data_IF_025526198519
#
_entry.id   IF_025526198519
#
_cell.length_a   1.000
_cell.length_b   1.000
_cell.length_c   1.000
_cell.angle_alpha   90.00
_cell.angle_beta   90.00
_cell.angle_gamma   90.00
#
_symmetry.space_group_name_H-M   'P 1'
#
loop_
_entity.id
_entity.type
_entity.pdbx_description
1 polymer ?
#
# COMPACT_ATOMS: atom_id res chain seq x y z
N UNK A 1 -13.50 53.52 -16.03
CA UNK A 1 -12.89 52.78 -15.19
C UNK A 1 -12.07 53.73 -14.07
N UNK A 2 -11.55 53.77 -12.74
CA UNK A 2 -11.37 54.72 -12.27
C UNK A 2 -9.53 54.21 -11.91
N UNK A 3 -8.49 54.60 -12.28
CA UNK A 3 -6.88 53.79 -11.76
C UNK A 3 -6.66 52.75 -10.62
N UNK A 4 -7.74 53.56 -9.79
CA UNK A 4 -7.82 52.43 -8.37
C UNK A 4 -8.34 50.59 -9.19
N UNK A 5 -9.45 50.70 -9.69
CA UNK A 5 -10.18 49.52 -9.96
C UNK A 5 -8.93 48.29 -10.98
N UNK A 6 -8.07 48.95 -11.85
CA UNK A 6 -7.22 48.86 -13.34
C UNK A 6 -6.13 47.97 -11.68
N UNK A 7 -5.77 48.70 -10.38
CA UNK A 7 -4.75 48.27 -9.49
C UNK A 7 -4.82 47.16 -9.06
N UNK A 8 -6.67 47.12 -8.57
CA UNK A 8 -6.98 46.08 -7.92
C UNK A 8 -6.90 44.74 -9.03
N UNK A 9 -7.56 44.83 -10.03
CA UNK A 9 -7.67 44.01 -11.09
C UNK A 9 -6.40 43.44 -11.52
N UNK A 10 -5.17 44.32 -11.82
CA UNK A 10 -3.83 43.16 -11.54
C UNK A 10 -3.38 42.87 -10.31
N UNK A 11 -3.51 43.26 -9.29
CA UNK A 11 -3.42 42.22 -7.92
C UNK A 11 -4.03 40.99 -7.90
N UNK A 12 -5.33 40.65 -8.39
CA UNK A 12 -5.87 39.88 -8.22
C UNK A 12 -5.41 38.81 -9.55
N UNK A 13 -5.25 39.56 -10.43
CA UNK A 13 -4.68 38.45 -11.24
C UNK A 13 -3.10 37.81 -11.20
N UNK A 14 -1.95 38.24 -10.82
CA UNK A 14 -1.39 38.24 -9.52
C UNK A 14 -1.23 36.76 -8.85
N UNK A 15 -2.13 37.25 -8.01
CA UNK A 15 -2.63 36.38 -6.82
C UNK A 15 -3.51 35.11 -7.25
N UNK A 16 -3.79 34.81 -8.54
CA UNK A 16 -4.71 33.79 -9.15
C UNK A 16 -3.14 32.83 -10.09
N UNK A 17 -2.52 33.99 -10.41
CA UNK A 17 -1.63 33.09 -11.22
C UNK A 17 -0.56 32.67 -10.38
N UNK A 18 -0.13 33.22 -8.96
CA UNK A 18 0.77 32.74 -8.13
C UNK A 18 -0.09 31.16 -7.30
N UNK A 19 -1.52 31.73 -7.54
CA UNK A 19 -1.92 30.24 -6.70
C UNK A 19 -2.38 29.00 -7.55
N UNK A 20 -2.46 29.28 -8.73
CA UNK A 20 -2.15 28.11 -9.82
C UNK A 20 -1.15 27.48 -9.82
N UNK A 21 0.22 28.17 -9.69
CA UNK A 21 1.29 27.98 -9.88
C UNK A 21 1.49 26.85 -8.07
N UNK A 22 1.48 27.17 -7.31
CA UNK A 22 1.24 26.46 -5.90
C UNK A 22 0.44 25.46 -6.26
N UNK A 23 -0.21 25.50 -7.05
CA UNK A 23 -1.19 24.20 -6.58
C UNK A 23 -0.60 23.10 -7.80
N UNK A 24 -0.58 23.63 -9.36
CA UNK A 24 0.49 22.73 -10.18
C UNK A 24 1.61 22.26 -9.23
N UNK A 25 2.84 22.76 -8.51
CA UNK A 25 4.11 22.38 -7.87
C UNK A 25 3.63 21.65 -7.05
N UNK A 26 2.32 21.54 -6.06
CA UNK A 26 1.97 20.61 -5.10
C UNK A 26 1.48 19.26 -6.01
N UNK A 27 0.85 19.54 -7.02
CA UNK A 27 0.59 18.37 -8.06
C UNK A 27 1.34 17.32 -8.25
N UNK A 28 2.63 18.42 -8.91
CA UNK A 28 4.27 17.60 -9.12
C UNK A 28 4.86 17.00 -8.29
N UNK A 29 4.42 17.79 -7.30
CA UNK A 29 5.05 16.81 -6.22
C UNK A 29 4.87 15.90 -5.85
N UNK A 30 3.96 15.53 -5.80
CA UNK A 30 2.59 14.14 -5.26
C UNK A 30 2.57 13.47 -6.71
N UNK A 31 2.76 13.84 -8.18
CA UNK A 31 2.93 12.68 -9.11
C UNK A 31 4.45 12.49 -9.07
N UNK A 32 5.44 12.91 -8.40
CA UNK A 32 6.56 12.72 -8.54
C UNK A 32 7.05 11.84 -7.49
N UNK A 33 6.28 11.90 -6.45
CA UNK A 33 6.04 10.56 -5.27
C UNK A 33 5.47 9.67 -5.78
N UNK A 34 5.02 9.17 -7.09
CA UNK A 34 4.08 8.46 -7.64
C UNK A 34 5.24 7.69 -8.64
N UNK A 35 6.39 8.58 -9.75
CA UNK A 35 7.24 8.13 -10.58
C UNK A 35 8.18 9.03 -9.48
N UNK A 36 9.08 7.51 -9.21
CA UNK A 36 10.55 7.83 -8.63
C UNK A 36 11.55 7.85 -10.28
N UNK A 37 12.73 8.08 -9.95
CA UNK A 37 13.58 8.34 -10.88
C UNK A 37 13.26 6.95 -12.40
N UNK A 38 12.94 5.94 -11.57
CA UNK A 38 11.69 4.53 -12.57
C UNK A 38 11.35 5.28 -14.12
N UNK A 39 10.86 6.27 -13.50
CA UNK A 39 9.83 6.17 -14.56
C UNK A 39 8.35 5.35 -14.50
N UNK A 40 8.22 4.13 -13.39
CA UNK A 40 7.42 3.43 -12.12
C UNK A 40 6.26 3.92 -11.52
N UNK A 41 5.66 3.28 -11.16
CA UNK A 41 4.86 3.82 -10.08
C UNK A 41 5.49 3.12 -9.01
N UNK A 42 5.84 3.00 -7.64
CA UNK A 42 5.78 2.81 -6.55
C UNK A 42 4.71 1.62 -6.16
N UNK A 43 3.46 1.15 -6.70
CA UNK A 43 2.48 0.09 -7.04
C UNK A 43 3.16 -0.98 -7.92
N UNK A 44 4.10 -0.52 -8.73
CA UNK A 44 4.73 -1.83 -9.22
C UNK A 44 6.15 -2.09 -8.87
N UNK A 45 6.29 -1.85 -7.84
CA UNK A 45 7.95 -1.82 -7.06
C UNK A 45 7.99 -3.67 -6.71
N UNK A 46 6.73 -4.00 -5.77
CA UNK A 46 6.49 -5.61 -5.78
C UNK A 46 5.69 -6.19 -6.66
N UNK A 47 5.68 -7.56 -6.27
CA UNK A 47 4.50 -8.03 -6.96
C UNK A 47 3.24 -8.14 -6.20
N UNK A 48 2.84 -8.38 -5.11
CA UNK A 48 2.21 -7.62 -4.35
C UNK A 48 2.51 -6.53 -3.29
N UNK A 49 1.15 -6.38 -2.89
CA UNK A 49 1.20 -4.38 -2.22
C UNK A 49 1.87 -3.61 -3.11
N UNK A 50 2.53 -2.79 -1.79
CA UNK A 50 3.56 -1.63 -2.06
C UNK A 50 4.67 -1.52 -1.07
N UNK A 51 5.94 -0.99 -1.51
CA UNK A 51 6.84 -1.03 -0.96
C UNK A 51 6.78 -0.64 0.53
N UNK A 52 7.62 -0.84 1.53
CA UNK A 52 7.44 -0.04 2.86
C UNK A 52 7.87 1.62 2.87
N UNK A 53 6.68 2.57 2.54
CA UNK A 53 7.44 3.57 3.43
C UNK A 53 7.25 3.98 4.82
N UNK A 54 8.68 4.70 4.54
CA UNK A 54 8.89 5.31 5.91
C UNK A 54 8.16 6.95 6.96
N UNK A 55 7.76 7.15 7.16
CA UNK A 55 6.91 8.54 7.85
C UNK A 55 7.06 9.42 7.09
N UNK A 56 8.03 9.96 5.77
CA UNK A 56 7.92 10.98 5.21
C UNK A 56 7.90 10.74 3.98
N UNK A 57 6.73 9.80 3.85
CA UNK A 57 6.42 8.47 2.65
C UNK A 57 7.47 8.02 2.00
N UNK A 58 9.07 7.95 2.11
CA UNK A 58 9.98 7.76 1.14
C UNK A 58 9.85 6.00 1.29
N UNK A 59 10.22 5.47 0.23
CA UNK A 59 10.65 3.95 0.41
C UNK A 59 11.35 3.50 1.45
N UNK A 60 11.42 2.30 2.22
CA UNK A 60 12.53 1.73 2.76
C UNK A 60 13.07 0.77 2.09
N UNK A 61 14.86 1.47 1.55
CA UNK A 61 15.97 1.01 1.20
C UNK A 61 16.18 -0.21 2.16
N UNK A 62 17.06 -1.13 1.07
CA UNK A 62 17.18 -2.44 1.87
C UNK A 62 18.89 -2.49 1.55
N UNK A 63 19.53 -3.66 2.22
CA UNK A 63 20.22 -4.13 1.10
C UNK A 63 20.53 -6.05 1.89
N UNK A 64 20.53 -6.58 0.83
CA UNK A 64 20.38 -8.45 0.86
C UNK A 64 21.24 -8.88 1.54
N UNK A 65 20.74 -10.23 2.64
CA UNK A 65 21.72 -10.79 3.56
C UNK A 65 22.24 -9.81 4.81
N UNK A 66 21.27 -8.92 4.94
CA UNK A 66 21.92 -8.17 6.18
C UNK A 66 21.62 -8.39 7.53
N UNK A 67 22.13 -8.42 8.55
CA UNK A 67 21.73 -8.58 10.33
C UNK A 67 20.29 -8.39 10.58
N UNK A 68 19.54 -8.82 10.94
CA UNK A 68 17.60 -8.61 11.18
C UNK A 68 17.87 -7.25 12.00
N UNK A 69 18.92 -7.17 13.11
CA UNK A 69 18.83 -6.03 13.42
C UNK A 69 19.42 -4.85 13.22
N UNK A 70 19.89 -5.08 12.11
CA UNK A 70 20.52 -3.85 10.77
C UNK A 70 19.35 -2.59 10.27
N UNK A 71 19.57 -1.83 10.10
CA UNK A 71 19.10 -0.72 9.96
C UNK A 71 18.47 -0.94 7.85
N UNK A 72 19.64 -1.55 7.30
CA UNK A 72 18.90 -2.12 6.37
C UNK A 72 18.82 -3.08 5.67
N UNK A 73 18.22 -4.05 7.17
CA UNK A 73 17.52 -5.56 6.61
C UNK A 73 15.57 -4.75 7.09
N UNK A 74 15.10 -5.61 6.35
CA UNK A 74 13.56 -5.37 6.29
C UNK A 74 12.87 -5.82 7.47
N UNK A 75 11.82 -5.23 8.34
CA UNK A 75 11.34 -5.51 9.22
C UNK A 75 10.14 -7.43 9.35
N UNK A 76 10.19 -7.68 10.36
CA UNK A 76 9.13 -8.74 10.13
C UNK A 76 7.96 -8.72 8.99
N UNK A 77 8.06 -9.51 8.53
CA UNK A 77 6.68 -9.49 7.61
C UNK A 77 7.22 -8.73 6.14
N UNK A 78 8.42 -8.05 6.12
CA UNK A 78 8.78 -7.73 4.27
C UNK A 78 9.50 -8.57 4.52
N UNK A 79 10.52 -8.62 3.15
CA UNK A 79 11.73 -8.90 2.57
C UNK A 79 12.67 -8.25 1.97
N UNK A 80 13.62 -8.17 1.44
CA UNK A 80 14.50 -7.44 0.91
C UNK A 80 14.54 -7.59 -0.47
N UNK A 81 13.48 -6.74 -1.92
CA UNK A 81 13.73 -6.77 -3.10
C UNK A 81 14.73 -6.83 -3.30
N UNK A 82 15.12 -7.00 -4.90
CA UNK A 82 16.69 -6.47 -4.95
C UNK A 82 16.77 -6.58 -6.50
N UNK A 83 16.06 -5.73 -7.49
CA UNK A 83 16.64 -5.20 -8.47
C UNK A 83 18.09 -4.88 -8.87
N UNK A 84 17.99 -4.13 -10.31
CA UNK A 84 19.64 -4.04 -11.12
C UNK A 84 20.07 -3.70 -10.22
N UNK A 85 19.71 -1.98 -9.48
CA UNK A 85 20.19 -1.00 -9.04
C UNK A 85 20.26 -1.27 -7.76
N UNK A 86 20.95 -0.45 -7.05
CA UNK A 86 21.36 -0.52 -5.40
C UNK A 86 19.74 0.52 -5.05
N UNK A 87 19.86 1.38 -5.97
CA UNK A 87 18.31 2.18 -5.91
C UNK A 87 17.12 0.98 -5.83
N UNK A 88 16.91 0.31 -6.45
CA UNK A 88 15.89 -0.84 -6.74
C UNK A 88 15.64 -1.65 -5.68
N UNK A 89 16.10 -1.72 -4.18
CA UNK A 89 16.41 -2.13 -3.51
C UNK A 89 15.34 -1.78 -2.32
N UNK A 90 14.30 -2.36 -2.06
CA UNK A 90 13.65 -1.92 -1.37
C UNK A 90 12.47 -3.03 -0.09
N UNK A 91 12.10 -2.51 0.76
CA UNK A 91 11.26 -3.84 1.41
C UNK A 91 9.73 -3.57 0.99
N UNK A 92 10.03 -5.10 0.10
CA UNK A 92 8.51 -5.53 -0.49
C UNK A 92 8.05 -6.18 0.90
N UNK A 93 6.68 -6.43 1.05
CA UNK A 93 6.15 -7.23 1.59
C UNK A 93 6.01 -8.46 1.17
N UNK A 94 6.17 -9.59 2.61
CA UNK A 94 6.29 -11.01 2.35
C UNK A 94 4.49 -11.38 1.59
N UNK A 95 4.79 -12.68 1.07
CA UNK A 95 3.10 -13.26 0.33
C UNK A 95 2.68 -14.18 1.37
N UNK A 96 1.57 -13.72 1.17
CA UNK A 96 0.28 -14.15 1.97
C UNK A 96 -0.36 -15.34 1.33
N UNK A 97 0.26 -15.70 0.22
CA UNK A 97 -0.20 -16.90 -0.58
C UNK A 97 -0.09 -18.19 0.15
N UNK A 98 1.54 -18.30 0.34
CA UNK A 98 2.01 -18.98 1.21
C UNK A 98 2.76 -18.84 2.98
N UNK A 99 2.90 -20.04 3.31
CA UNK A 99 3.61 -19.68 4.83
C UNK A 99 5.35 -19.60 4.27
N UNK A 100 5.80 -20.23 3.49
CA UNK A 100 7.22 -20.41 2.88
C UNK A 100 7.61 -19.66 1.93
N UNK A 101 8.70 -18.86 1.53
CA UNK A 101 8.97 -18.44 0.08
C UNK A 101 8.81 -19.30 -1.03
N UNK A 102 9.68 -20.80 -0.48
CA UNK A 102 9.94 -21.28 -1.53
C UNK A 102 8.70 -22.64 -1.99
N UNK A 103 7.53 -22.05 -1.81
CA UNK A 103 6.60 -22.87 -2.68
C UNK A 103 5.62 -21.54 -3.19
N UNK A 104 6.20 -20.54 -3.74
CA UNK A 104 5.89 -19.21 -4.83
C UNK A 104 6.54 -20.27 -5.64
N UNK A 105 5.28 -19.79 -6.37
CA UNK A 105 5.39 -19.99 -8.05
C UNK A 105 7.12 -19.07 -8.96
N UNK A 106 7.59 -18.85 -9.58
CA UNK A 106 8.77 -17.75 -10.28
C UNK A 106 7.89 -16.64 -10.40
N UNK A 107 8.44 -15.46 -10.16
CA UNK A 107 7.90 -14.24 -10.91
C UNK A 107 8.80 -13.53 -11.37
N UNK A 108 8.72 -13.44 -13.26
CA UNK A 108 9.47 -12.72 -14.30
C UNK A 108 9.39 -11.46 -13.66
N UNK A 109 8.70 -10.75 -13.34
CA UNK A 109 8.43 -9.26 -13.35
C UNK A 109 8.55 -8.71 -14.12
N UNK A 110 8.86 -7.45 -14.43
CA UNK A 110 8.51 -6.75 -15.54
C UNK A 110 9.56 -5.13 -15.53
N UNK A 111 10.45 -5.22 -17.09
CA UNK A 111 11.27 -4.26 -16.98
C UNK A 111 12.18 -4.45 -18.03
N UNK A 112 13.08 -3.99 -18.23
CA UNK A 112 13.59 -4.02 -19.57
C UNK A 112 15.14 -4.76 -19.35
N UNK A 113 15.31 -5.42 -18.04
CA UNK A 113 16.87 -6.04 -17.39
C UNK A 113 16.41 -7.39 -17.89
N UNK A 114 17.71 -8.27 -17.85
CA UNK A 114 17.98 -9.78 -18.24
C UNK A 114 18.83 -10.10 -17.08
N UNK A 115 18.31 -10.35 -15.56
CA UNK A 115 18.89 -10.51 -14.21
C UNK A 115 19.05 -12.00 -14.38
N UNK A 116 19.60 -12.79 -14.14
CA UNK A 116 20.64 -13.76 -13.67
C UNK A 116 19.65 -13.94 -12.52
N UNK A 117 18.32 -15.30 -12.19
CA UNK A 117 18.06 -15.31 -11.30
C UNK A 117 17.85 -16.43 -10.62
N UNK A 118 17.52 -17.28 -9.34
CA UNK A 118 17.43 -18.50 -8.96
C UNK A 118 15.94 -18.63 -8.48
N UNK A 119 14.91 -19.42 -8.66
CA UNK A 119 14.05 -19.93 -7.72
C UNK A 119 13.77 -21.70 -7.14
N UNK A 120 13.56 -21.94 -6.61
CA UNK A 120 13.45 -22.80 -5.86
C UNK A 120 11.83 -23.68 -6.38
N UNK A 121 12.23 -24.81 -7.02
CA UNK A 121 11.17 -25.47 -7.63
C UNK A 121 10.57 -26.60 -6.66
N UNK A 122 9.53 -26.07 -5.58
CA UNK A 122 9.25 -27.02 -4.70
C UNK A 122 8.71 -28.92 -5.26
N UNK A 123 8.46 -28.80 -6.54
CA UNK A 123 8.03 -30.22 -7.14
C UNK A 123 9.12 -31.07 -7.05
N UNK A 124 9.87 -30.28 -7.80
CA UNK A 124 11.04 -31.12 -7.68
C UNK A 124 12.66 -31.17 -7.20
N UNK A 125 11.74 -30.11 -5.79
CA UNK A 125 13.11 -30.04 -4.91
C UNK A 125 14.21 -29.92 -5.34
N UNK A 126 14.53 -28.61 -6.30
CA UNK A 126 15.52 -27.89 -6.88
C UNK A 126 15.58 -26.48 -7.06
N UNK A 127 16.60 -25.88 -7.37
CA UNK A 127 17.01 -24.66 -7.65
C UNK A 127 17.15 -24.31 -9.27
N UNK A 128 15.67 -24.07 -9.61
CA UNK A 128 16.33 -23.25 -11.25
C UNK A 128 16.34 -22.04 -11.41
N UNK A 129 17.12 -21.92 -12.98
CA UNK A 129 17.24 -20.39 -13.35
C UNK A 129 16.05 -19.52 -13.66
N UNK A 130 15.84 -18.48 -13.07
CA UNK A 130 15.19 -17.10 -13.50
C UNK A 130 15.58 -16.39 -14.37
N UNK A 131 14.98 -15.45 -15.21
CA UNK A 131 14.93 -14.99 -16.09
C UNK A 131 14.20 -13.61 -15.55
N UNK A 132 14.72 -12.38 -14.63
CA UNK A 132 14.25 -11.57 -13.72
C UNK A 132 14.16 -10.18 -14.34
N UNK A 133 12.74 -9.55 -14.39
CA UNK A 133 13.44 -8.37 -15.10
C UNK A 133 13.83 -6.39 -14.43
N UNK A 134 13.94 -6.92 -12.99
CA UNK A 134 13.78 -5.91 -12.36
C UNK A 134 12.94 -5.34 -11.41
N UNK A 135 11.94 -5.19 -11.81
CA UNK A 135 10.60 -5.01 -10.57
C UNK A 135 9.70 -5.80 -10.75
N UNK A 136 9.20 -6.39 -9.35
CA UNK A 136 7.76 -6.72 -9.19
C UNK A 136 7.63 -8.17 -9.15
N UNK A 137 9.09 -8.68 -8.79
CA UNK A 137 9.28 -10.17 -8.51
C UNK A 137 9.12 -10.65 -6.71
N UNK A 138 8.85 -11.74 -6.66
CA UNK A 138 8.17 -12.45 -5.36
C UNK A 138 9.55 -12.74 -4.76
N UNK A 139 9.62 -13.36 -3.33
CA UNK A 139 10.53 -13.83 -2.20
C UNK A 139 10.99 -14.66 -2.86
N UNK A 140 10.75 -15.85 -4.05
CA UNK A 140 11.15 -17.09 -4.12
C UNK A 140 12.55 -16.81 -5.54
N UNK A 141 12.93 -15.75 -4.97
CA UNK A 141 14.10 -15.28 -6.39
C UNK A 141 15.33 -14.60 -5.83
N UNK A 142 16.25 -15.35 -5.89
CA UNK A 142 17.71 -15.46 -5.11
C UNK A 142 18.53 -14.96 -6.12
N UNK A 143 19.54 -14.41 -5.71
CA UNK A 143 20.67 -13.98 -6.45
C UNK A 143 21.81 -14.94 -7.36
N UNK A 144 22.30 -15.82 -6.53
CA UNK A 144 22.62 -17.66 -6.67
C UNK A 144 21.95 -18.31 -6.42
N UNK A 145 22.79 -19.51 -6.89
CA UNK A 145 21.95 -21.38 -6.81
C UNK A 145 22.18 -21.23 -5.10
N UNK A 146 23.56 -20.98 -4.72
CA UNK A 146 23.50 -21.66 -3.26
C UNK A 146 22.65 -20.11 -2.10
N UNK A 147 22.68 -19.07 -2.61
CA UNK A 147 21.35 -18.55 -1.41
C UNK A 147 20.14 -19.04 -1.83
N UNK A 148 19.60 -19.56 -2.74
CA UNK A 148 18.28 -20.54 -3.01
C UNK A 148 18.17 -21.77 -2.63
N UNK A 149 19.76 -22.26 -2.51
CA UNK A 149 19.68 -23.85 -1.64
C UNK A 149 19.45 -23.64 -0.25
N UNK A 150 20.55 -22.65 0.16
CA UNK A 150 20.25 -22.36 1.64
C UNK A 150 19.13 -22.03 2.17
N UNK A 151 18.56 -21.21 1.49
CA UNK A 151 17.17 -20.75 1.93
C UNK A 151 16.33 -21.86 1.62
N UNK A 152 15.78 -22.72 1.33
CA UNK A 152 14.82 -23.93 0.49
C UNK A 152 15.23 -25.38 0.96
N UNK A 153 16.70 -25.76 0.90
CA UNK A 153 16.43 -26.97 1.39
C UNK A 153 16.54 -27.18 2.83
N UNK A 154 17.88 -26.29 3.28
CA UNK A 154 18.73 -26.29 4.62
C UNK A 154 16.97 -26.26 5.68
N UNK A 155 15.83 -26.12 5.22
CA UNK A 155 14.84 -26.54 6.05
C UNK A 155 14.40 -27.78 6.71
N UNK A 156 14.52 -28.59 6.15
CA UNK A 156 14.83 -30.30 6.45
C UNK A 156 15.36 -29.44 8.03
N UNK A 157 15.20 -29.30 9.50
CA UNK A 157 15.43 -29.68 10.36
C UNK A 157 15.97 -31.22 10.57
N UNK A 158 16.60 -31.41 11.20
CA UNK A 158 17.31 -33.21 11.53
C UNK A 158 16.01 -33.40 12.06
N UNK A 159 15.15 -32.75 12.95
CA UNK A 159 14.07 -33.19 13.64
C UNK A 159 12.64 -33.63 12.33
N UNK A 160 12.76 -32.89 11.31
CA UNK A 160 11.48 -33.27 10.23
C UNK A 160 12.64 -34.58 9.53
N UNK A 161 13.55 -35.10 9.33
CA UNK A 161 13.90 -36.09 9.23
C UNK A 161 13.48 -37.44 10.23
N UNK A 162 13.84 -36.89 11.07
CA UNK A 162 13.18 -37.76 12.45
C UNK A 162 11.57 -38.06 12.00
N UNK A 163 10.43 -37.38 11.94
CA UNK A 163 9.51 -37.60 11.53
C UNK A 163 8.79 -38.13 10.91
N UNK A 164 9.78 -38.40 9.29
CA UNK A 164 9.74 -38.70 8.45
C UNK A 164 10.02 -40.61 8.79
N UNK A 165 10.91 -40.82 9.30
CA UNK A 165 11.69 -41.96 9.43
C UNK A 165 10.01 -43.00 10.72
N UNK A 166 9.21 -42.09 11.28
CA UNK A 166 7.94 -42.35 11.75
C UNK A 166 6.79 -42.54 11.43
N UNK A 167 6.51 -41.56 10.64
CA UNK A 167 5.09 -41.91 9.61
C UNK A 167 5.35 -42.67 8.70
N UNK A 168 6.44 -43.26 8.55
CA UNK A 168 6.60 -44.70 7.27
C UNK A 168 6.09 -46.16 8.47
N UNK A 169 6.60 -45.86 9.53
CA UNK A 169 6.25 -47.03 10.65
C UNK A 169 4.34 -46.72 11.18
N UNK A 170 3.79 -45.93 11.16
CA UNK A 170 2.52 -45.87 11.84
C UNK A 170 1.72 -45.09 10.20
N UNK A 171 1.13 -45.70 9.95
CA UNK A 171 0.23 -45.86 8.48
C UNK A 171 -0.85 -44.42 8.91
N UNK A 172 -0.26 -43.40 9.31
CA UNK A 172 -1.68 -42.25 9.66
C UNK A 172 -1.41 -41.72 8.32
N UNK A 173 -2.17 -42.07 7.57
CA UNK A 173 -3.08 -41.55 6.47
C UNK A 173 -3.35 -40.17 6.68
N UNK A 174 -3.34 -39.24 5.54
CA UNK A 174 -4.04 -37.77 6.09
C UNK A 174 -5.32 -37.98 6.39
N UNK A 175 -5.97 -37.82 7.33
CA UNK A 175 -7.15 -37.70 7.70
C UNK A 175 -7.29 -36.07 6.96
N UNK A 176 -8.26 -36.23 5.49
CA UNK A 176 -8.62 -35.27 5.03
C UNK A 176 -9.37 -34.94 6.08
N UNK A 177 -9.75 -33.76 6.49
CA UNK A 177 -11.24 -33.06 7.36
C UNK A 177 -12.09 -32.57 6.49
N UNK A 178 -12.82 -33.36 6.29
CA UNK A 178 -13.87 -32.94 5.50
C UNK A 178 -14.36 -31.60 6.22
N UNK A 179 -14.86 -30.66 5.53
CA UNK A 179 -15.29 -29.28 5.76
C UNK A 179 -15.93 -29.75 5.27
N UNK A 180 -17.13 -29.26 6.19
CA UNK A 180 -18.44 -29.00 6.38
C UNK A 180 -18.68 -27.75 5.93
N UNK A 181 -19.10 -27.86 4.72
CA UNK A 181 -19.56 -26.80 3.77
C UNK A 181 -20.85 -26.21 4.10
N UNK A 182 -20.48 -25.14 4.91
CA UNK A 182 -21.84 -23.76 5.68
C UNK A 182 -21.31 -22.97 5.81
N UNK A 183 -22.07 -21.67 5.44
CA UNK A 183 -21.61 -20.00 5.60
C UNK A 183 -20.26 -19.76 4.65
N UNK A 184 -20.32 -18.77 3.73
CA UNK A 184 -19.35 -17.84 3.17
C UNK A 184 -18.38 -17.54 4.56
N UNK A 185 -17.80 -18.15 4.69
CA UNK A 185 -16.89 -17.50 6.10
C UNK A 185 -16.32 -16.25 5.28
N UNK A 186 -16.69 -15.22 5.18
CA UNK A 186 -16.06 -14.11 4.87
C UNK A 186 -14.82 -14.00 4.95
N UNK A 187 -14.00 -13.94 4.81
CA UNK A 187 -12.42 -14.00 4.79
C UNK A 187 -12.11 -12.70 5.81
N UNK A 188 -11.22 -12.85 6.74
CA UNK A 188 -10.88 -10.99 7.44
C UNK A 188 -10.24 -10.72 6.17
N UNK A 189 -10.93 -9.08 6.08
CA UNK A 189 -10.41 -8.31 4.99
C UNK A 189 -8.80 -7.29 5.30
N UNK A 190 -8.53 -7.64 6.64
CA UNK A 190 -7.06 -7.34 6.99
C UNK A 190 -5.98 -8.07 6.70
N UNK A 191 -6.42 -9.20 6.55
CA UNK A 191 -5.23 -10.16 6.15
C UNK A 191 -4.84 -10.59 4.61
N UNK A 192 -6.07 -9.97 4.13
CA UNK A 192 -5.96 -10.20 2.39
C UNK A 192 -4.82 -9.30 1.52
N UNK A 193 -4.63 -9.20 0.37
CA UNK A 193 -3.62 -8.89 -0.30
C UNK A 193 -4.69 -7.52 -0.86
N UNK A 194 -4.14 -6.60 -1.15
CA UNK A 194 -5.26 -5.27 -1.99
C UNK A 194 -5.14 -5.84 -3.42
N UNK A 195 -6.58 -6.54 -4.23
CA UNK A 195 -7.32 -6.91 -5.12
C UNK A 195 -7.41 -5.78 -6.39
N UNK A 196 -6.82 -5.01 -7.47
CA UNK A 196 -6.96 -3.98 -8.23
C UNK A 196 -8.20 -4.44 -8.86
N UNK A 197 -8.88 -5.98 -9.22
CA UNK A 197 -9.85 -6.64 -9.63
C UNK A 197 -9.70 -5.86 -11.27
N UNK A 198 -10.88 -5.62 -12.00
CA UNK A 198 -10.46 -6.09 -13.55
C UNK A 198 -11.64 -4.83 -13.73
N UNK A 199 -11.10 -4.04 -15.13
CA UNK A 199 -11.32 -3.41 -15.77
C UNK A 199 -12.81 -3.57 -16.37
N UNK A 200 -14.34 -2.78 -16.24
CA UNK A 200 -15.28 -3.44 -17.43
C UNK A 200 -15.88 -2.04 -18.02
N UNK A 201 -16.43 -1.75 -19.15
CA UNK A 201 -16.66 -1.28 -19.45
C UNK A 201 -17.79 -0.34 -19.04
N UNK A 202 -17.85 1.24 -19.18
CA UNK A 202 -18.15 2.06 -18.10
C UNK A 202 -18.14 2.43 -16.83
N UNK A 203 -17.12 1.73 -16.16
CA UNK A 203 -16.79 1.56 -14.84
C UNK A 203 -15.56 2.43 -14.84
N UNK A 204 -15.46 3.23 -13.69
CA UNK A 204 -14.11 4.25 -13.52
C UNK A 204 -13.15 3.89 -12.87
N UNK A 205 -11.69 3.47 -12.55
CA UNK A 205 -11.54 3.18 -11.46
C UNK A 205 -10.78 4.43 -10.95
N UNK A 206 -10.89 3.86 -9.66
CA UNK A 206 -11.30 4.71 -8.20
C UNK A 206 -10.08 4.94 -7.34
N UNK A 207 -9.39 5.18 -6.55
CA UNK A 207 -8.36 5.29 -5.43
C UNK A 207 -9.39 4.36 -4.47
N UNK A 208 -8.66 3.58 -3.52
CA UNK A 208 -9.51 3.30 -2.59
C UNK A 208 -8.24 2.66 -1.48
N UNK A 209 -8.81 2.61 -0.37
CA UNK A 209 -8.15 1.87 0.60
C UNK A 209 -8.03 0.42 1.35
N UNK A 210 -6.63 -0.17 1.41
CA UNK A 210 -6.57 -1.42 1.75
C UNK A 210 -5.47 -1.52 2.99
N UNK A 211 -6.31 -2.27 4.00
CA UNK A 211 -5.08 -2.68 5.03
C UNK A 211 -3.73 -3.20 4.60
N UNK A 212 -2.75 -2.67 4.79
CA UNK A 212 -1.33 -3.75 5.08
C UNK A 212 -1.22 -3.86 6.32
N UNK A 213 -1.00 -5.31 6.51
CA UNK A 213 -0.76 -5.55 7.74
C UNK A 213 0.22 -5.79 7.96
N UNK A 214 1.29 -6.01 6.93
CA UNK A 214 2.88 -6.02 6.68
C UNK A 214 3.26 -4.40 7.56
N UNK A 215 2.99 -3.48 7.11
CA UNK A 215 3.04 -2.31 7.22
C UNK A 215 2.21 -1.82 8.47
N UNK A 216 0.96 -2.12 8.57
CA UNK A 216 0.21 -2.07 10.50
C UNK A 216 -0.03 -0.53 9.85
N UNK A 217 -0.73 -0.56 8.72
CA UNK A 217 -1.34 0.52 8.32
C UNK A 217 -2.31 1.04 6.84
N UNK A 218 -3.25 1.64 6.73
CA UNK A 218 -4.03 1.57 5.65
C UNK A 218 -3.47 2.20 4.56
N UNK A 219 -2.83 1.93 3.48
CA UNK A 219 -2.37 2.54 2.09
C UNK A 219 -3.38 2.46 1.05
N UNK A 220 -3.32 3.86 0.16
CA UNK A 220 -4.34 3.78 -0.94
C UNK A 220 -3.48 2.89 -2.24
N UNK A 221 -4.97 2.76 -2.86
CA UNK A 221 -4.36 1.72 -4.20
C UNK A 221 -5.24 2.19 -5.11
N UNK A 222 -4.76 1.91 -6.65
CA UNK A 222 -5.69 2.19 -7.60
C UNK A 222 -6.69 1.11 -7.90
N UNK A 223 -8.12 1.10 -8.05
CA UNK A 223 -8.99 0.07 -7.80
C UNK A 223 -9.84 0.12 -9.41
N UNK A 224 -9.71 -0.74 -10.19
CA UNK A 224 -9.68 -1.15 -11.27
C UNK A 224 -11.59 -0.88 -11.62
N UNK A 225 -12.46 -1.03 -10.64
CA UNK A 225 -13.80 -0.85 -10.26
C UNK A 225 -14.73 -1.72 -10.16
N UNK A 226 -14.05 -3.00 -10.60
CA UNK A 226 -15.15 -4.09 -10.51
C UNK A 226 -14.01 -5.22 -9.95
N UNK A 227 -15.04 -6.26 -9.42
CA UNK A 227 -14.23 -7.81 -8.64
C UNK A 227 -13.97 -7.35 -7.27
N UNK A 228 -12.87 -7.69 -7.54
CA UNK A 228 -11.48 -7.43 -5.68
C UNK A 228 -12.44 -8.30 -4.76
N UNK A 229 -11.43 -7.93 -3.73
CA UNK A 229 -11.74 -8.38 -2.79
C UNK A 229 -12.41 -7.56 -1.14
N UNK A 230 -12.43 -8.15 -0.22
CA UNK A 230 -12.92 -7.69 0.91
C UNK A 230 -12.27 -6.29 1.78
N UNK A 231 -10.67 -6.34 1.24
CA UNK A 231 -9.39 -5.54 1.52
C UNK A 231 -9.87 -4.14 0.63
N UNK A 232 -11.49 -3.72 0.58
CA UNK A 232 -11.26 -2.61 0.17
C UNK A 232 -11.90 -1.72 0.06
N UNK A 233 -11.71 -0.21 0.67
CA UNK A 233 -12.01 0.31 1.87
C UNK A 233 -12.49 1.86 1.11
N UNK A 234 -13.66 2.74 0.87
CA UNK A 234 -13.75 4.03 0.36
C UNK A 234 -12.95 4.90 1.06
N UNK A 235 -12.70 5.00 2.12
CA UNK A 235 -11.80 5.80 2.67
C UNK A 235 -10.64 5.51 3.74
N UNK A 236 -10.10 5.91 4.03
CA UNK A 236 -8.59 5.51 5.31
C UNK A 236 -8.88 5.61 6.36
N UNK A 237 -10.25 6.02 6.94
CA UNK A 237 -10.87 5.85 8.08
C UNK A 237 -11.58 4.82 8.52
N UNK A 238 -12.35 5.08 7.45
CA UNK A 238 -13.14 2.99 7.14
C UNK A 238 -12.50 1.44 7.23
N UNK A 239 -10.98 2.11 6.73
CA UNK A 239 -10.26 1.38 6.59
C UNK A 239 -9.41 1.02 8.44
N UNK A 240 -9.14 2.04 9.07
CA UNK A 240 -8.33 2.23 9.88
C UNK A 240 -9.53 1.14 10.95
N UNK A 241 -10.95 2.19 10.92
CA UNK A 241 -11.79 1.67 12.04
C UNK A 241 -12.37 -0.23 11.76
N UNK A 242 -12.08 -0.84 10.78
CA UNK A 242 -12.05 -1.77 10.51
C UNK A 242 -10.95 -2.64 11.03
N UNK A 243 -9.72 -2.40 10.04
CA UNK A 243 -8.68 -3.43 10.46
C UNK A 243 -7.60 -2.94 11.20
N UNK A 244 -7.34 -1.72 11.45
CA UNK A 244 -6.60 -0.59 12.18
C UNK A 244 -6.83 -0.77 13.45
N UNK A 245 -5.22 -0.56 14.38
CA UNK A 245 -5.43 -0.56 15.75
C UNK A 245 -6.21 0.39 16.27
N UNK A 246 -7.25 0.47 17.55
CA UNK A 246 -8.14 1.57 17.77
C UNK A 246 -6.85 2.15 18.65
N UNK A 247 -6.97 3.61 18.96
CA UNK A 247 -6.36 4.45 19.27
C UNK A 247 -5.71 4.04 21.21
N UNK A 248 -4.68 4.12 21.33
CA UNK A 248 -4.80 3.37 22.56
C UNK A 248 -4.33 4.77 23.37
N UNK A 249 -4.13 5.69 23.08
CA UNK A 249 -3.75 6.61 23.72
C UNK A 249 -4.96 7.27 24.76
N UNK A 250 -6.01 6.68 25.25
CA UNK A 250 -6.87 6.75 26.18
C UNK A 250 -6.53 5.92 27.43
N UNK A 251 -5.89 6.65 28.56
CA UNK A 251 -5.44 5.74 29.97
C UNK A 251 -6.42 4.49 29.96
N UNK A 252 -8.23 5.03 29.86
CA UNK A 252 -8.87 4.23 30.24
C UNK A 252 -9.27 2.98 29.38
N UNK A 253 -8.88 2.46 27.82
CA UNK A 253 -8.95 1.68 27.11
C UNK A 253 -9.31 0.75 27.49
N UNK A 254 -8.55 0.15 28.81
CA UNK A 254 -8.40 -1.29 29.00
C UNK A 254 -10.00 -1.52 30.28
N UNK A 255 -10.49 -0.62 30.28
CA UNK A 255 -11.87 -0.41 31.41
C UNK A 255 -12.87 -0.31 30.27
N UNK A 256 -13.10 -0.16 29.44
CA UNK A 256 -13.99 -0.33 27.99
C UNK A 256 -14.49 -1.92 28.36
N UNK A 257 -16.16 -2.28 27.90
CA UNK A 257 -16.07 -3.87 27.69
C UNK A 257 -15.70 -3.99 26.34
N UNK A 258 -15.69 -5.31 26.54
CA UNK A 258 -15.71 -6.11 25.22
C UNK A 258 -16.98 -5.69 24.06
N UNK A 259 -16.47 -5.23 22.76
CA UNK A 259 -17.68 -4.74 21.82
C UNK A 259 -17.73 -5.65 20.57
N UNK A 260 -17.96 -6.60 20.17
CA UNK A 260 -18.08 -7.06 18.68
C UNK A 260 -18.59 -5.96 17.84
N UNK A 261 -19.17 -5.51 18.03
CA UNK A 261 -19.73 -4.74 16.80
C UNK A 261 -20.71 -4.89 16.13
N UNK A 262 -21.22 -4.32 14.84
CA UNK A 262 -22.17 -4.97 13.44
C UNK A 262 -21.15 -5.24 12.83
N UNK A 263 -21.52 -5.91 11.43
CA UNK A 263 -21.09 -6.16 10.30
C UNK A 263 -20.77 -7.26 9.85
N UNK A 264 -20.11 -7.55 8.31
CA UNK A 264 -20.43 -9.21 7.85
C UNK A 264 -18.87 -9.81 8.02
N UNK A 265 -17.73 -8.96 8.62
CA UNK A 265 -16.78 -9.68 8.75
C UNK A 265 -16.43 -10.37 10.25
N UNK A 266 -15.69 -11.45 10.19
CA UNK A 266 -15.16 -12.50 11.41
C UNK A 266 -13.52 -11.80 11.64
N UNK A 267 -13.08 -10.91 12.45
CA UNK A 267 -11.77 -9.91 12.86
C UNK A 267 -11.55 -10.42 14.00
N UNK A 268 -10.49 -11.49 13.86
CA UNK A 268 -9.71 -11.81 15.50
C UNK A 268 -8.96 -10.85 16.02
N UNK A 269 -9.67 -10.49 17.17
CA UNK A 269 -8.96 -9.36 18.04
C UNK A 269 -8.80 -9.70 19.86
N UNK A 270 -8.38 -9.20 20.34
CA UNK A 270 -8.06 -9.47 21.94
C UNK A 270 -8.47 -7.89 22.63
N UNK A 271 -9.15 -8.64 23.51
CA UNK A 271 -9.17 -7.09 24.43
C UNK A 271 -8.77 -7.55 26.00
N UNK A 272 -8.91 -6.57 26.67
CA UNK A 272 -8.79 -6.82 27.78
C UNK A 272 -9.91 -6.87 29.05
N UNK A 273 -9.92 -8.61 29.86
CA UNK A 273 -11.35 -8.39 30.94
C UNK A 273 -10.84 -8.26 32.00
N UNK A 274 -11.49 -6.94 32.45
CA UNK A 274 -11.21 -6.15 33.86
C UNK A 274 -10.94 -7.42 35.00
N UNK A 275 -12.59 -7.45 35.02
CA UNK A 275 -13.12 -9.06 35.57
C UNK A 275 -12.19 -9.74 35.87
N UNK A 276 -11.70 -10.37 34.84
CA UNK A 276 -10.63 -11.84 34.85
C UNK A 276 -9.25 -11.43 34.81
N UNK A 277 -8.63 -10.11 34.79
CA UNK A 277 -7.74 -9.48 34.89
C UNK A 277 -6.58 -10.32 34.04
N UNK A 278 -7.50 -10.37 32.95
CA UNK A 278 -7.15 -10.93 31.41
C UNK A 278 -7.27 -10.34 30.09
N UNK A 279 -6.09 -10.99 29.41
CA UNK A 279 -6.30 -10.81 27.95
C UNK A 279 -7.20 -11.65 27.43
N UNK A 280 -8.07 -11.62 26.49
CA UNK A 280 -9.14 -12.80 25.76
C UNK A 280 -9.52 -12.25 24.40
N UNK A 281 -9.37 -13.43 23.48
CA UNK A 281 -9.87 -13.60 22.08
C UNK A 281 -11.25 -12.96 21.85
N UNK A 282 -11.47 -12.19 21.12
CA UNK A 282 -13.31 -12.25 20.62
C UNK A 282 -12.96 -11.80 19.01
N UNK A 283 -14.55 -11.98 18.56
CA UNK A 283 -14.39 -11.60 17.01
C UNK A 283 -15.28 -10.23 16.91
N UNK A 284 -14.26 -9.27 16.07
CA UNK A 284 -14.27 -8.16 15.60
C UNK A 284 -15.60 -8.09 14.30
N UNK A 285 -16.60 -7.45 14.05
CA UNK A 285 -17.37 -7.24 13.20
C UNK A 285 -17.23 -6.56 12.10
N UNK A 286 -16.73 -5.25 12.89
CA UNK A 286 -16.06 -3.70 11.45
C UNK A 286 -16.88 -2.55 11.82
N UNK A 287 -17.97 -2.70 12.53
CA UNK A 287 -17.89 -1.31 12.92
C UNK A 287 -19.05 -1.49 14.43
N UNK A 288 -18.68 -0.14 15.04
CA UNK A 288 -19.40 0.18 16.34
C UNK A 288 -18.33 -0.17 16.98
N UNK A 289 -17.27 -0.49 17.46
CA UNK A 289 -16.50 -1.44 18.71
C UNK A 289 -16.08 -0.55 18.86
N UNK A 290 -15.38 -0.22 20.33
CA UNK A 290 -14.51 0.59 21.18
C UNK A 290 -12.64 0.26 20.97
N UNK A 291 -12.19 0.73 21.79
CA UNK A 291 -10.72 1.44 21.67
C UNK A 291 -9.91 -0.51 22.85
N UNK A 292 -10.70 -0.99 23.12
CA UNK A 292 -10.66 -2.06 23.70
C UNK A 292 -10.34 -3.20 23.16
N UNK A 293 -10.14 -3.32 21.83
CA UNK A 293 -9.40 -3.59 20.40
C UNK A 293 -8.27 -3.80 20.12
N UNK A 294 -7.60 -5.16 20.15
CA UNK A 294 -6.27 -4.94 20.12
C UNK A 294 -5.81 -6.39 19.12
N UNK A 295 -4.45 -5.95 17.94
CA UNK A 295 -4.42 -6.84 17.23
C UNK A 295 -3.58 -8.52 17.54
N UNK A 296 -3.02 -7.95 18.63
CA UNK A 296 -1.88 -9.19 19.12
C UNK A 296 -2.38 -8.97 20.52
N UNK A 297 -1.97 -10.52 21.62
CA UNK A 297 -1.98 -10.31 22.67
C UNK A 297 -1.45 -9.59 23.61
N UNK A 298 -0.01 -9.82 22.82
CA UNK A 298 1.34 -9.12 23.59
C UNK A 298 0.79 -7.50 23.69
N UNK A 299 0.02 -7.08 22.77
CA UNK A 299 -0.01 -5.37 22.71
C UNK A 299 -1.15 -5.32 23.99
N UNK A 300 -2.13 -6.19 23.74
CA UNK A 300 -3.21 -6.08 25.07
C UNK A 300 -2.31 -6.34 26.61
N UNK A 301 -1.65 -6.96 26.60
CA UNK A 301 -0.30 -7.67 27.73
C UNK A 301 -0.13 -6.45 28.24
N UNK A 302 0.68 -5.84 27.05
CA UNK A 302 1.95 -4.76 27.76
C UNK A 302 0.81 -3.48 27.70
N UNK A 303 -0.48 -3.15 26.99
CA UNK A 303 -1.11 -2.11 27.74
C UNK A 303 -1.79 -2.00 28.85
N UNK A 304 -2.28 -3.36 29.47
CA UNK A 304 -2.98 -3.33 30.01
C UNK A 304 -2.77 -4.27 31.46
N UNK A 305 -1.96 -5.37 31.66
CA UNK A 305 -1.34 -5.83 33.11
C UNK A 305 -0.18 -5.08 33.29
N UNK A 306 0.58 -4.40 32.68
CA UNK A 306 1.78 -4.04 33.12
C UNK A 306 1.42 -2.13 33.00
N UNK A 307 0.77 -1.82 34.16
CA UNK A 307 0.56 0.00 34.22
C UNK A 307 1.72 0.59 34.79
N UNK A 308 2.69 -0.41 35.20
CA UNK A 308 4.15 0.55 35.56
C UNK A 308 5.55 0.69 34.84
N UNK A 309 5.86 -0.71 33.68
CA UNK A 309 7.17 -0.37 32.85
C UNK A 309 7.36 0.29 32.24
N UNK A 310 6.15 1.61 31.95
CA UNK A 310 6.41 2.68 30.67
C UNK A 310 6.86 4.06 31.79
N UNK A 311 7.27 3.55 33.18
CA UNK A 311 8.31 5.24 33.71
C UNK A 311 9.54 4.77 33.91
N UNK A 312 10.11 3.77 33.36
CA UNK A 312 11.45 3.65 33.35
C UNK A 312 12.33 3.45 32.17
N UNK A 313 12.32 4.67 30.89
CA UNK A 313 13.55 4.94 30.09
C UNK A 313 13.87 6.77 31.19
N UNK A 314 14.74 6.42 32.16
CA UNK A 314 16.00 7.18 32.24
C UNK A 314 16.57 7.96 31.08
N UNK A 315 16.21 8.78 30.29
CA UNK A 315 16.54 9.40 29.87
C UNK A 315 17.30 10.60 30.96
N UNK A 316 18.54 10.18 30.71
CA UNK A 316 19.71 11.09 30.93
C UNK A 316 19.70 12.54 30.52
N UNK A 317 19.51 13.95 31.56
CA UNK A 317 18.97 15.31 31.11
C UNK A 317 20.10 15.69 30.46
N UNK A 318 20.14 16.07 29.00
CA UNK A 318 20.67 17.19 28.62
C UNK A 318 19.92 18.68 28.58
N UNK A 319 20.03 19.68 28.72
CA UNK A 319 19.23 20.61 29.02
C UNK A 319 19.18 21.87 27.96
N UNK A 320 17.92 21.90 27.67
CA UNK A 320 17.54 23.10 26.20
C UNK A 320 16.59 24.21 27.03
N UNK A 321 16.90 24.78 27.89
CA UNK A 321 16.63 26.57 27.29
C UNK A 321 14.92 26.57 27.26
N UNK A 322 14.39 26.68 28.31
CA UNK A 322 12.99 27.36 28.42
C UNK A 322 12.58 28.88 27.64
N UNK A 323 11.42 28.41 26.86
CA UNK A 323 10.77 29.63 26.61
C UNK A 323 9.62 29.69 27.06
N UNK A 324 9.46 30.95 27.60
CA UNK A 324 7.52 30.52 28.27
C UNK A 324 7.09 31.06 27.12
N UNK A 325 6.03 30.34 26.43
CA UNK A 325 4.96 30.86 26.69
C UNK A 325 3.45 30.69 26.97
N UNK A 326 3.22 31.75 27.70
CA UNK A 326 2.14 31.78 28.49
C UNK A 326 0.79 31.45 28.09
N UNK A 327 -0.05 30.56 28.91
CA UNK A 327 -1.26 29.81 28.73
C UNK A 327 -2.23 31.37 28.89
N UNK A 328 -3.42 31.51 27.60
CA UNK A 328 -4.65 32.29 27.17
C UNK A 328 -5.12 31.88 27.19
N UNK A 329 -6.24 30.81 28.25
CA UNK A 329 -7.71 30.89 28.45
C UNK A 329 -8.19 30.42 26.82
N UNK A 330 -8.40 28.99 27.56
CA UNK A 330 -9.39 28.36 26.70
C UNK A 330 -11.21 29.04 27.25
N UNK A 331 -11.51 29.76 26.28
CA UNK A 331 -12.79 30.02 26.72
C UNK A 331 -13.63 29.38 26.25
N UNK A 332 -14.71 28.48 26.87
CA UNK A 332 -15.72 27.86 25.91
C UNK A 332 -16.60 28.65 24.88
N UNK A 333 -16.54 27.94 23.96
CA UNK A 333 -17.94 27.99 23.00
C UNK A 333 -18.60 27.24 22.78
N UNK A 334 -19.71 27.17 23.08
CA UNK A 334 -21.03 26.37 23.42
C UNK A 334 -21.37 25.47 22.13
N UNK A 335 -21.68 24.42 21.80
CA UNK A 335 -23.11 23.48 21.84
C UNK A 335 -23.97 24.56 21.31
N UNK A 336 -24.02 24.65 19.48
CA UNK A 336 -25.64 24.47 18.65
C UNK A 336 -24.71 25.01 17.24
N UNK A 337 -24.02 24.24 16.55
CA UNK A 337 -24.32 24.50 15.22
C UNK A 337 -24.57 23.11 14.50
N UNK A 338 -25.39 22.76 14.50
CA UNK A 338 -26.51 21.72 12.71
C UNK A 338 -26.05 21.90 12.33
N UNK A 339 -24.82 20.79 11.73
CA UNK A 339 -24.47 20.73 10.32
C UNK A 339 -25.54 20.55 9.32
N UNK A 340 -25.57 21.27 8.76
CA UNK A 340 -26.40 22.00 7.51
C UNK A 340 -25.59 20.91 6.68
N UNK A 341 -26.83 19.92 6.33
CA UNK A 341 -26.01 18.91 5.37
C UNK A 341 -26.62 19.66 3.51
N UNK A 342 -27.17 20.68 3.45
CA UNK A 342 -27.92 21.36 1.89
C UNK A 342 -26.59 22.17 1.71
N UNK A 343 -25.88 22.58 2.20
CA UNK A 343 -24.61 23.46 1.87
C UNK A 343 -23.85 22.33 0.73
N UNK A 344 -23.77 21.30 1.31
CA UNK A 344 -22.84 19.87 0.25
C UNK A 344 -23.24 19.93 -0.69
N UNK A 345 -24.27 19.91 -0.84
CA UNK A 345 -25.39 19.40 -2.21
C UNK A 345 -24.77 20.65 -3.28
N UNK A 346 -24.34 21.51 -2.71
CA UNK A 346 -24.10 22.77 -3.68
C UNK A 346 -23.11 22.79 -4.72
N UNK A 347 -22.05 22.01 -4.00
CA UNK A 347 -20.62 22.21 -4.20
C UNK A 347 -20.40 20.79 -5.29
N UNK A 348 -21.69 20.07 -5.66
CA UNK A 348 -21.25 18.41 -6.29
C UNK A 348 -22.00 19.03 -7.43
N UNK A 349 -22.74 19.93 -8.21
CA UNK A 349 -23.32 20.41 -8.97
C UNK A 349 -22.37 21.40 -10.13
N UNK A 350 -21.26 21.93 -9.67
CA UNK A 350 -20.70 22.34 -10.59
C UNK A 350 -18.85 21.67 -10.65
N UNK A 351 -19.25 20.62 -11.53
CA UNK A 351 -18.09 20.35 -12.90
C UNK A 351 -18.54 19.56 -13.79
N UNK A 352 -19.47 19.57 -14.54
CA UNK A 352 -19.82 18.57 -15.81
C UNK A 352 -19.08 18.97 -16.52
N UNK A 353 -17.89 19.76 -16.89
CA UNK A 353 -16.73 20.35 -17.82
C UNK A 353 -15.85 19.24 -17.91
N UNK A 354 -15.52 18.13 -18.91
CA UNK A 354 -14.84 17.52 -19.06
C UNK A 354 -12.91 17.96 -19.54
N UNK A 355 -11.76 17.44 -18.68
CA UNK A 355 -10.76 17.84 -18.46
C UNK A 355 -10.47 17.81 -20.14
N UNK A 356 -9.92 18.86 -20.65
CA UNK A 356 -9.03 18.70 -22.08
C UNK A 356 -7.54 18.39 -21.86
N UNK A 357 -6.88 17.55 -20.63
CA UNK A 357 -5.84 17.57 -20.77
C UNK A 357 -5.60 16.02 -21.41
N UNK A 358 -6.31 15.10 -22.03
CA UNK A 358 -6.38 13.85 -22.91
C UNK A 358 -5.66 13.97 -24.23
N UNK A 359 -5.27 14.76 -24.54
CA UNK A 359 -4.81 14.96 -26.36
C UNK A 359 -3.21 15.20 -25.97
N UNK A 360 -2.34 15.59 -24.79
CA UNK A 360 -1.13 16.25 -24.78
C UNK A 360 -0.08 14.81 -24.66
N UNK A 361 -0.70 13.63 -24.51
CA UNK A 361 0.36 12.21 -24.26
C UNK A 361 0.71 11.93 -26.00
N UNK A 362 -0.13 12.25 -27.07
CA UNK A 362 0.69 11.89 -28.09
C UNK A 362 1.93 12.70 -28.73
N UNK A 363 1.58 14.32 -28.85
CA UNK A 363 2.31 15.25 -29.06
C UNK A 363 4.32 15.30 -28.78
N UNK A 364 4.04 14.14 -27.27
CA UNK A 364 5.27 14.71 -26.68
C UNK A 364 6.25 13.19 -27.35
N UNK A 365 5.67 12.04 -27.71
CA UNK A 365 6.55 10.70 -27.85
C UNK A 365 6.78 11.75 -29.77
N UNK A 366 6.51 12.02 -30.51
CA UNK A 366 7.10 13.06 -31.30
C UNK A 366 8.39 13.70 -30.90
N UNK A 367 8.46 14.68 -30.28
CA UNK A 367 9.30 15.52 -29.64
C UNK A 367 10.49 14.61 -28.94
N UNK A 368 10.55 13.33 -28.74
CA UNK A 368 11.36 12.57 -28.21
C UNK A 368 12.19 11.31 -28.81
N UNK A 369 11.36 11.56 -29.97
CA UNK A 369 12.04 10.82 -31.38
C UNK A 369 13.37 11.23 -32.10
N UNK A 370 13.44 12.45 -32.30
CA UNK A 370 14.25 13.27 -32.74
C UNK A 370 15.43 13.96 -32.32
N UNK A 371 16.02 13.09 -31.93
CA UNK A 371 17.22 13.84 -31.40
C UNK A 371 18.20 12.45 -30.90
N UNK A 372 18.66 11.57 -32.07
CA UNK A 372 19.58 10.66 -32.44
C UNK A 372 19.79 10.07 -33.41
N UNK A 373 20.78 10.40 -34.33
CA UNK A 373 21.73 9.85 -35.17
C UNK A 373 21.36 10.41 -36.72
N UNK A 374 21.95 11.76 -36.84
CA UNK A 374 22.27 11.92 -38.36
C UNK A 374 23.31 11.06 -38.82
N UNK A 375 22.94 10.15 -40.08
CA UNK A 375 23.93 9.40 -40.99
C UNK A 375 22.77 8.83 -42.00
N UNK A 376 22.51 9.29 -42.93
CA UNK A 376 22.46 8.65 -44.17
C UNK A 376 21.87 7.95 -44.65
N UNK A 377 20.51 7.35 -45.31
CA UNK A 377 20.80 6.85 -46.85
C UNK A 377 19.62 7.32 -47.91
N UNK A 378 19.67 7.88 -48.57
CA UNK A 378 18.46 7.93 -49.79
C UNK A 378 17.84 6.89 -50.34
N UNK A 379 16.46 6.84 -50.33
CA UNK A 379 15.92 6.79 -51.96
C UNK A 379 14.05 6.44 -51.38
N UNK A 380 13.07 6.45 -52.54
CA UNK A 380 11.43 6.77 -51.97
C UNK A 380 10.72 5.49 -52.56
N UNK A 381 9.61 5.59 -51.82
CA UNK A 381 8.51 4.32 -52.37
C UNK A 381 7.21 5.78 -52.47
N UNK A 382 6.86 6.56 -53.37
CA UNK A 382 6.08 6.00 -54.53
C UNK A 382 4.62 5.64 -54.17
N UNK A 383 3.90 6.72 -54.46
CA UNK A 383 2.52 6.46 -55.42
C UNK A 383 1.12 6.69 -54.11
N UNK A 384 0.48 7.96 -54.53
CA UNK A 384 -1.20 8.25 -54.96
C UNK A 384 -1.99 7.92 -53.78
N UNK A 385 -2.71 8.46 -53.24
CA UNK A 385 -3.70 8.63 -53.02
C UNK A 385 -4.46 9.86 -52.82
N UNK A 386 -4.95 10.42 -53.70
CA UNK A 386 -5.72 11.44 -54.01
C UNK A 386 -6.79 11.29 -53.62
N UNK A 387 -7.58 11.39 -52.47
CA UNK A 387 -9.47 11.78 -52.67
C UNK A 387 -8.94 13.33 -52.15
N UNK A 388 -9.10 14.32 -53.00
CA UNK A 388 -9.89 16.18 -52.47
C UNK A 388 -11.15 15.82 -51.66
N UNK A 389 -11.69 16.83 -51.09
CA UNK A 389 -13.14 17.54 -50.58
C UNK A 389 -13.86 16.73 -49.27
N UNK A 390 -13.45 17.14 -48.26
CA UNK A 390 -14.65 18.11 -47.52
C UNK A 390 -13.96 19.19 -46.60
N UNK A 391 -13.91 19.79 -47.10
CA UNK A 391 -13.62 21.44 -46.36
C UNK A 391 -15.34 21.78 -46.77
N UNK A 392 -15.52 22.00 -45.06
CA UNK A 392 -16.41 23.24 -44.60
C UNK A 392 -17.98 22.85 -45.18
N UNK A 393 -18.96 23.18 -44.32
CA UNK A 393 -20.67 23.64 -44.33
C UNK A 393 -20.86 22.89 -43.02
N UNK A 394 -20.83 23.61 -42.06
CA UNK A 394 -22.24 23.93 -41.15
C UNK A 394 -21.71 24.83 -40.25
N UNK A 395 -22.70 26.06 -40.47
CA UNK A 395 -22.65 27.43 -39.58
C UNK A 395 -24.03 27.17 -39.31
N UNK A 396 -24.55 27.71 -37.99
CA UNK A 396 -25.93 27.96 -37.36
C UNK A 396 -26.94 27.07 -38.06
N UNK A 397 -27.37 26.60 -36.55
CA UNK A 397 -28.47 27.10 -36.21
C UNK A 397 -28.27 27.02 -34.39
#
# INVERSE_FOLDING_TARGET
>A
MTFGNIRYYIIFVVFVYVFVIIQTNQIIKSISLVLNDTNIGISLYCEEGIPLLLANDTVKTCRPNENPDSNMACPERFWCHVGATQNSWYCCPRSRKVKERCHLAPANGYGNEQIGRFWYDWKSSTCKQLTYAGYGGNENNFMTKTDCEKACLGKLSAESLAYGSLSNKLGVGNQKFSVEEQQSVVPNPCELSPDRGVTVSGTLSSYRWYFDISADRCIRFNYLGSAGNANNFETDRICLDICGIGNTSDDNICLLPIMPGTGPYKIPRFYYDSRNKACKQFVYTGFGGNNNRFTKYEQCSETCLNPGSLATTTVSPSPFVTTQITTKEMSTLSTESTFNFEKFKQLQSLTTVLPQHLVLVEEVKELMSTTNNANQYNKPFGENLNTQNLSSQMISF
#
